data_IF_431812122795
#
_entry.id   IF_431812122795
#
_cell.length_a   1.000
_cell.length_b   1.000
_cell.length_c   1.000
_cell.angle_alpha   90.00
_cell.angle_beta   90.00
_cell.angle_gamma   90.00
#
_symmetry.space_group_name_H-M   'P 1'
#
loop_
_entity.id
_entity.type
_entity.pdbx_description
1 polymer ?
#
# COMPACT_ATOMS: atom_id res chain seq x y z
N UNK A 1 -15.48 4.55 26.26
CA UNK A 1 -14.09 4.00 25.33
C UNK A 1 -14.07 5.30 24.58
N UNK A 2 -12.56 5.49 24.59
CA UNK A 2 -12.21 5.65 22.90
C UNK A 2 -11.48 4.53 22.24
N UNK A 3 -12.66 4.08 21.94
CA UNK A 3 -12.52 2.41 20.86
C UNK A 3 -11.31 3.03 19.87
N UNK A 4 -11.33 1.52 19.22
CA UNK A 4 -10.72 1.92 17.77
C UNK A 4 -11.62 2.62 17.02
N UNK A 5 -11.49 3.84 16.28
CA UNK A 5 -12.21 4.83 15.70
C UNK A 5 -12.53 4.02 14.28
N UNK A 6 -13.39 3.16 13.98
CA UNK A 6 -13.78 2.35 12.39
C UNK A 6 -13.66 3.30 11.70
N UNK A 7 -13.39 4.57 11.38
CA UNK A 7 -12.67 5.19 10.48
C UNK A 7 -11.20 5.62 10.06
N UNK A 8 -10.51 5.64 11.06
CA UNK A 8 -9.31 4.72 11.40
C UNK A 8 -8.74 4.05 10.66
N UNK A 9 -9.83 3.05 11.47
CA UNK A 9 -9.72 1.49 10.81
C UNK A 9 -9.53 1.23 9.42
N UNK A 10 -10.73 1.99 8.79
CA UNK A 10 -11.11 1.59 7.05
C UNK A 10 -10.42 2.43 6.99
N UNK A 11 -9.61 3.43 6.95
CA UNK A 11 -8.95 3.94 6.25
C UNK A 11 -7.23 3.53 6.00
N UNK A 12 -6.79 2.48 7.33
CA UNK A 12 -5.33 2.38 8.01
C UNK A 12 -5.28 0.71 6.46
N UNK A 13 -6.42 -0.02 6.84
CA UNK A 13 -6.50 -1.56 5.88
C UNK A 13 -6.97 -1.85 4.74
N UNK A 14 -6.96 -2.65 4.34
CA UNK A 14 -7.23 -3.22 3.08
C UNK A 14 -8.94 -3.69 3.46
N UNK A 15 -9.47 -3.22 4.24
CA UNK A 15 -10.84 -3.08 4.37
C UNK A 15 -11.39 -4.80 4.05
N UNK A 16 -10.73 -5.46 4.38
CA UNK A 16 -10.53 -7.07 4.63
C UNK A 16 -11.32 -7.97 5.43
N UNK A 17 -11.99 -8.58 6.15
CA UNK A 17 -12.39 -9.31 7.29
C UNK A 17 -11.39 -9.95 7.86
N UNK A 18 -9.89 -10.23 7.17
CA UNK A 18 -8.87 -10.48 7.48
C UNK A 18 -8.41 -9.34 8.52
N UNK A 19 -7.92 -8.41 8.03
CA UNK A 19 -7.43 -7.10 8.75
C UNK A 19 -7.80 -6.84 9.99
N UNK A 20 -9.31 -7.47 10.29
CA UNK A 20 -9.86 -6.76 11.20
C UNK A 20 -9.21 -8.29 12.61
N UNK A 21 -9.06 -9.19 12.38
CA UNK A 21 -8.50 -10.73 12.90
C UNK A 21 -7.30 -10.55 13.36
N UNK A 22 -6.50 -9.53 12.30
CA UNK A 22 -4.88 -9.28 12.25
C UNK A 22 -4.40 -8.30 13.28
N UNK A 23 -5.19 -7.18 12.82
CA UNK A 23 -5.36 -6.29 13.98
C UNK A 23 -5.35 -6.64 15.65
N UNK A 24 -6.80 -6.79 15.51
CA UNK A 24 -6.64 -7.33 16.95
C UNK A 24 -5.68 -8.56 17.39
N UNK A 25 -5.05 -8.92 16.73
CA UNK A 25 -4.47 -10.21 16.95
C UNK A 25 -2.86 -9.75 17.71
N UNK A 26 -2.73 -8.52 16.78
CA UNK A 26 -1.33 -7.93 16.82
C UNK A 26 -1.57 -6.79 17.81
N UNK A 27 -2.41 -5.97 18.77
CA UNK A 27 -2.59 -5.72 19.96
C UNK A 27 -2.67 -7.08 20.93
N UNK A 28 -3.59 -8.00 20.68
CA UNK A 28 -3.51 -8.95 22.08
C UNK A 28 -1.86 -9.93 22.50
N UNK A 29 -0.85 -9.85 20.91
CA UNK A 29 0.39 -10.13 21.50
C UNK A 29 1.14 -8.67 21.97
N UNK A 30 1.11 -7.98 21.88
CA UNK A 30 1.39 -6.70 22.26
C UNK A 30 1.75 -6.25 23.64
N UNK A 31 0.27 -6.00 23.85
CA UNK A 31 -0.65 -5.76 25.01
C UNK A 31 -1.69 -6.78 25.92
N UNK A 32 -1.42 -8.25 25.55
CA UNK A 32 -2.21 -9.30 26.35
C UNK A 32 -3.20 -9.24 27.63
N UNK A 33 -2.31 -7.89 28.39
CA UNK A 33 -3.47 -7.75 30.14
C UNK A 33 -3.76 -6.67 29.74
N UNK A 34 -4.06 -5.52 28.62
CA UNK A 34 -4.47 -4.65 28.51
C UNK A 34 -5.45 -4.09 27.88
N UNK A 35 -6.95 -3.43 28.73
CA UNK A 35 -8.29 -3.12 28.22
C UNK A 35 -8.41 -1.94 27.19
N UNK A 36 -7.37 -0.98 27.55
CA UNK A 36 -7.27 0.22 27.12
C UNK A 36 -5.65 0.45 26.34
N UNK A 37 -5.65 1.16 25.80
CA UNK A 37 -4.59 1.32 25.05
C UNK A 37 -3.96 2.61 24.80
N UNK A 38 -3.24 3.13 25.15
CA UNK A 38 -2.72 5.04 24.56
C UNK A 38 -2.35 5.04 22.78
N UNK A 39 -2.45 6.14 22.63
CA UNK A 39 -1.61 6.46 21.53
C UNK A 39 -0.93 5.81 20.69
N UNK A 40 0.27 5.96 21.83
CA UNK A 40 1.73 5.44 21.22
C UNK A 40 2.07 3.51 21.19
N UNK A 41 1.05 3.01 21.83
CA UNK A 41 0.54 1.65 22.12
C UNK A 41 -0.23 1.60 21.20
N UNK A 42 -1.28 2.08 20.53
CA UNK A 42 -1.93 1.91 19.36
C UNK A 42 -1.08 2.17 17.92
N UNK A 43 -0.41 3.21 17.80
CA UNK A 43 0.84 3.56 16.92
C UNK A 43 1.66 2.34 16.55
N UNK A 44 2.11 1.51 18.16
CA UNK A 44 2.82 0.46 17.61
C UNK A 44 2.23 -0.65 17.22
N UNK A 45 0.87 -0.86 17.45
CA UNK A 45 -0.16 -2.12 16.51
C UNK A 45 -0.24 -1.57 15.34
N UNK A 46 -0.55 -0.62 15.24
CA UNK A 46 -0.72 0.16 13.86
C UNK A 46 0.35 -0.38 13.05
N UNK A 47 1.55 -0.54 13.28
CA UNK A 47 3.28 -0.28 12.35
C UNK A 47 3.41 -1.89 12.52
N UNK A 48 3.41 -2.72 13.63
CA UNK A 48 2.99 -4.00 13.33
C UNK A 48 1.94 -4.54 12.23
N UNK A 49 0.77 -4.40 12.70
CA UNK A 49 -0.16 -4.42 11.16
C UNK A 49 0.36 -4.56 9.83
N UNK A 50 1.21 -3.16 9.83
CA UNK A 50 1.37 -2.70 8.56
C UNK A 50 3.03 -3.47 8.51
N UNK A 51 3.61 -4.27 9.07
CA UNK A 51 4.63 -5.08 8.15
C UNK A 51 3.51 -6.33 8.15
N UNK A 52 3.23 -6.95 9.29
CA UNK A 52 2.80 -7.99 8.94
C UNK A 52 2.00 -8.36 7.62
N UNK A 53 1.26 -6.88 7.16
CA UNK A 53 0.40 -7.08 5.75
C UNK A 53 1.40 -6.92 4.64
N UNK A 54 2.27 -6.15 4.91
CA UNK A 54 3.11 -6.04 3.65
C UNK A 54 3.85 -7.10 3.53
N UNK A 55 4.40 -8.24 4.62
CA UNK A 55 5.13 -9.47 4.09
C UNK A 55 3.94 -10.44 3.43
N UNK A 56 2.92 -10.15 3.84
CA UNK A 56 2.02 -11.20 2.94
C UNK A 56 1.46 -10.55 1.92
N UNK A 57 1.76 -9.39 1.32
CA UNK A 57 1.65 -8.55 0.15
C UNK A 57 2.89 -8.98 -0.65
N UNK A 58 4.17 -9.14 0.05
CA UNK A 58 5.46 -9.88 -0.88
C UNK A 58 5.09 -11.37 -0.95
N UNK A 59 4.36 -12.19 -0.42
CA UNK A 59 3.81 -13.37 -0.77
C UNK A 59 3.01 -13.27 -2.29
N UNK A 60 1.77 -12.63 -1.96
CA UNK A 60 1.32 -12.68 -3.42
C UNK A 60 2.01 -11.71 -4.45
N UNK A 61 3.12 -11.25 -4.12
CA UNK A 61 3.81 -10.02 -5.48
C UNK A 61 4.54 -11.59 -6.28
N UNK A 62 5.05 -12.61 -5.35
CA UNK A 62 6.12 -13.38 -5.81
C UNK A 62 6.20 -14.44 -6.83
N UNK A 63 4.52 -14.40 -7.20
CA UNK A 63 4.42 -14.71 -8.92
C UNK A 63 4.93 -13.84 -9.96
N UNK A 64 5.35 -13.08 -9.55
CA UNK A 64 5.54 -11.64 -11.03
C UNK A 64 6.57 -10.57 -10.42
N UNK A 65 7.23 -11.05 -9.11
CA UNK A 65 8.24 -10.51 -8.49
C UNK A 65 8.95 -11.25 -7.72
N UNK A 66 10.43 -11.31 -8.92
CA UNK A 66 11.58 -12.05 -7.74
C UNK A 66 12.28 -11.37 -6.38
N UNK A 67 12.83 -11.70 -5.83
CA UNK A 67 13.20 -11.72 -4.29
C UNK A 67 13.67 -10.45 -4.37
N UNK A 68 14.73 -9.91 -6.10
CA UNK A 68 15.60 -8.71 -5.96
C UNK A 68 14.62 -7.64 -6.61
N UNK A 69 13.58 -8.02 -7.28
CA UNK A 69 12.53 -6.68 -7.89
C UNK A 69 11.92 -5.96 -6.52
N UNK A 70 11.14 -6.95 -5.06
CA UNK A 70 10.93 -6.91 -4.08
C UNK A 70 11.50 -6.08 -3.83
N UNK A 71 12.70 -6.60 -3.04
CA UNK A 71 14.09 -5.31 -2.43
C UNK A 71 14.33 -4.24 -3.00
N UNK A 72 14.18 -4.33 -4.14
CA UNK A 72 14.37 -2.52 -5.36
C UNK A 72 12.90 -2.19 -4.81
N UNK A 73 11.77 -2.95 -4.71
CA UNK A 73 10.30 -2.08 -4.23
C UNK A 73 10.92 -1.18 -2.53
N UNK A 74 10.89 -1.91 -2.17
CA UNK A 74 11.03 -1.77 -0.67
C UNK A 74 11.97 -0.51 -0.41
N UNK A 75 13.17 -0.68 -1.04
CA UNK A 75 14.58 0.31 -1.53
C UNK A 75 13.71 1.43 -1.52
N UNK A 76 12.46 1.78 -2.53
CA UNK A 76 12.28 2.82 -3.14
C UNK A 76 11.24 3.13 -2.39
N UNK A 77 10.16 2.79 -1.75
CA UNK A 77 9.43 3.31 -0.98
C UNK A 77 9.90 4.14 0.49
N UNK A 78 11.34 3.42 1.12
CA UNK A 78 11.87 3.95 2.25
C UNK A 78 12.21 5.19 2.01
N UNK A 79 12.43 5.47 0.44
CA UNK A 79 12.66 6.65 -0.16
C UNK A 79 11.96 7.89 -0.37
N UNK A 80 10.60 7.29 -1.00
CA UNK A 80 9.56 8.16 -1.77
C UNK A 80 8.24 7.95 -0.25
N UNK A 81 8.24 7.57 0.76
CA UNK A 81 7.05 7.68 1.90
C UNK A 81 7.14 8.41 3.08
N UNK A 82 8.43 8.82 3.22
CA UNK A 82 8.55 10.11 4.20
C UNK A 82 8.03 11.52 3.19
N UNK A 83 8.70 11.36 2.05
CA UNK A 83 8.40 12.51 1.75
C UNK A 83 7.13 12.66 1.19
N UNK A 84 6.12 11.71 1.17
CA UNK A 84 4.76 11.50 1.20
C UNK A 84 3.81 12.05 2.05
N UNK A 85 4.63 11.43 3.46
CA UNK A 85 3.33 11.36 4.27
C UNK A 85 3.76 13.36 4.97
N UNK A 86 4.70 13.84 4.64
CA UNK A 86 5.01 14.92 5.00
C UNK A 86 4.90 16.17 3.34
N UNK A 87 4.23 15.63 2.94
CA UNK A 87 3.45 16.15 1.67
C UNK A 87 4.57 17.08 1.13
N UNK A 88 5.61 16.91 0.87
CA UNK A 88 6.49 17.01 -0.01
C UNK A 88 6.39 16.49 -0.89
N UNK A 89 6.02 15.56 -1.66
CA UNK A 89 5.85 15.25 -2.98
C UNK A 89 4.54 14.12 -3.08
N UNK A 90 3.74 15.03 -4.34
CA UNK A 90 2.78 14.36 -4.79
C UNK A 90 3.31 13.52 -6.41
N UNK A 91 3.19 12.13 -6.22
CA UNK A 91 3.09 11.75 -8.00
C UNK A 91 1.61 11.87 -8.96
N UNK A 92 2.06 11.88 -10.01
CA UNK A 92 1.69 11.83 -11.34
C UNK A 92 1.70 10.27 -11.49
N UNK A 93 0.72 9.70 -12.64
CA UNK A 93 0.77 8.89 -13.08
C UNK A 93 2.55 8.28 -13.35
N UNK A 94 2.61 9.19 -14.43
CA UNK A 94 4.27 9.29 -15.47
C UNK A 94 5.40 9.22 -14.31
N UNK A 95 5.37 10.10 -13.35
CA UNK A 95 6.44 9.84 -12.73
C UNK A 95 6.36 9.00 -11.65
N UNK A 96 5.04 8.02 -11.70
CA UNK A 96 5.45 7.12 -10.66
C UNK A 96 5.75 5.82 -11.28
N UNK A 97 5.12 5.94 -12.64
CA UNK A 97 5.86 4.83 -13.75
C UNK A 97 7.69 4.95 -13.50
N UNK A 98 7.78 5.89 -13.80
CA UNK A 98 9.23 6.34 -13.88
C UNK A 98 9.89 5.58 -12.22
N UNK A 99 9.24 5.59 -11.09
CA UNK A 99 9.71 5.05 -10.16
C UNK A 99 10.02 3.33 -10.62
N UNK A 100 8.72 2.98 -10.73
CA UNK A 100 8.58 1.38 -10.88
C UNK A 100 9.17 0.62 -12.21
N UNK A 101 9.94 1.64 -13.06
CA UNK A 101 10.36 0.92 -14.04
C UNK A 101 11.26 0.17 -14.19
N UNK A 102 12.52 0.38 -12.83
CA UNK A 102 13.93 -0.11 -13.25
C UNK A 102 13.63 -1.43 -11.85
N UNK A 103 12.20 -1.41 -11.33
CA UNK A 103 11.77 -2.30 -10.33
C UNK A 103 10.87 -3.80 -11.33
N UNK A 104 10.34 -2.73 -12.24
CA UNK A 104 10.19 -4.13 -13.72
C UNK A 104 11.13 -5.05 -14.21
N UNK A 105 11.99 -3.75 -14.55
CA UNK A 105 13.27 -4.37 -15.55
C UNK A 105 13.89 -5.84 -15.02
N UNK A 106 14.24 -5.04 -13.35
CA UNK A 106 14.75 -6.31 -12.26
C UNK A 106 13.71 -7.61 -12.42
N UNK A 107 12.64 -7.35 -12.47
CA UNK A 107 11.50 -8.12 -12.17
C UNK A 107 11.42 -9.14 -13.38
N UNK A 108 11.63 -8.58 -14.38
CA UNK A 108 11.83 -9.15 -16.04
C UNK A 108 12.81 -9.89 -15.88
N UNK A 109 14.23 -9.67 -16.01
CA UNK A 109 15.60 -9.79 -15.88
C UNK A 109 15.38 -10.06 -17.41
N UNK A 110 16.13 -11.43 -17.96
CA UNK A 110 16.36 -12.18 -19.27
C UNK A 110 14.90 -12.67 -19.74
N UNK A 111 13.38 -12.81 -19.57
CA UNK A 111 12.65 -13.11 -19.41
C UNK A 111 11.77 -12.25 -20.74
N UNK A 112 11.78 -12.99 -22.41
CA UNK A 112 11.41 -12.54 -23.03
C UNK A 112 9.68 -12.63 -23.00
N UNK A 113 9.09 -13.70 -22.13
CA UNK A 113 8.02 -13.66 -22.38
C UNK A 113 6.87 -13.45 -21.09
N UNK A 114 7.81 -12.85 -20.55
CA UNK A 114 7.73 -11.63 -19.64
C UNK A 114 6.14 -10.53 -19.47
N UNK A 115 5.35 -10.10 -18.68
CA UNK A 115 4.42 -9.20 -18.65
C UNK A 115 4.82 -7.92 -19.01
N UNK A 116 3.99 -7.09 -19.55
CA UNK A 116 4.63 -5.71 -20.32
C UNK A 116 4.60 -4.99 -18.98
N UNK A 117 4.99 -3.57 -18.93
CA UNK A 117 5.28 -2.72 -18.08
C UNK A 117 3.58 -2.42 -17.94
N UNK A 118 2.86 -2.20 -18.58
CA UNK A 118 1.59 -1.71 -18.07
C UNK A 118 0.69 -2.94 -17.26
N UNK A 119 0.80 -4.15 -18.23
CA UNK A 119 0.03 -5.25 -17.09
C UNK A 119 0.94 -5.64 -15.97
N UNK A 120 2.30 -5.67 -15.57
CA UNK A 120 2.76 -5.16 -14.49
C UNK A 120 2.71 -4.50 -13.28
N UNK A 121 2.00 -3.12 -14.42
CA UNK A 121 1.70 -1.70 -12.97
C UNK A 121 -0.04 -2.59 -12.83
N UNK A 122 -0.81 -2.67 -13.83
CA UNK A 122 -2.18 -3.61 -13.48
C UNK A 122 -1.89 -4.25 -11.93
N UNK A 123 -1.04 -5.47 -11.94
CA UNK A 123 -1.13 -6.12 -11.12
C UNK A 123 -0.59 -5.74 -9.90
N UNK A 124 0.28 -4.48 -9.86
CA UNK A 124 1.07 -4.11 -8.37
C UNK A 124 -0.32 -2.98 -7.91
N UNK A 125 -1.22 -2.53 -8.69
CA UNK A 125 -2.73 -2.01 -8.56
C UNK A 125 -3.71 -3.08 -8.08
N UNK A 126 -3.82 -4.36 -8.46
CA UNK A 126 -4.29 -5.07 -7.92
C UNK A 126 -4.37 -5.68 -6.58
N UNK A 127 -2.81 -6.03 -6.06
CA UNK A 127 -2.62 -5.94 -4.87
C UNK A 127 -2.69 -4.49 -4.06
N UNK A 128 -3.60 -3.37 -4.43
CA UNK A 128 -3.77 -2.58 -3.37
C UNK A 128 -2.81 -1.68 -2.89
N UNK A 129 -1.27 -2.00 -3.86
CA UNK A 129 -0.37 -0.96 -3.18
C UNK A 129 -0.58 0.41 -3.38
N UNK A 130 -1.03 0.55 -4.66
CA UNK A 130 -1.21 2.46 -5.04
C UNK A 130 -2.65 2.00 -5.28
N UNK A 131 -3.20 3.50 -5.43
CA UNK A 131 -4.63 4.09 -5.98
C UNK A 131 -4.28 5.30 -6.97
N UNK A 132 -5.23 5.28 -7.63
CA UNK A 132 -5.27 7.19 -8.32
C UNK A 132 -6.31 8.32 -7.45
N UNK A 133 -6.12 9.12 -7.68
CA UNK A 133 -7.34 10.43 -7.52
C UNK A 133 -7.37 11.28 -8.51
N UNK A 134 -8.69 11.50 -8.67
CA UNK A 134 -8.74 12.80 -9.65
C UNK A 134 -9.91 13.57 -9.55
N UNK A 135 -10.05 15.00 -10.05
CA UNK A 135 -11.38 15.57 -9.76
C UNK A 135 -12.30 15.42 -10.73
N UNK A 136 -13.57 15.39 -10.06
CA UNK A 136 -14.83 15.32 -11.30
C UNK A 136 -15.36 16.65 -11.52
N UNK A 137 -16.12 16.54 -12.60
CA UNK A 137 -16.45 17.98 -13.13
C UNK A 137 -16.95 18.98 -11.93
N UNK A 138 -17.45 18.71 -10.78
CA UNK A 138 -17.51 19.69 -10.25
C UNK A 138 -16.13 19.75 -8.46
N UNK A 139 -15.15 19.42 -9.37
CA UNK A 139 -13.83 19.64 -8.48
C UNK A 139 -14.13 18.45 -6.81
N UNK A 140 -15.45 17.70 -7.14
CA UNK A 140 -14.81 16.35 -5.85
C UNK A 140 -13.90 15.26 -6.19
N UNK A 141 -12.85 15.02 -4.86
CA UNK A 141 -12.48 14.25 -5.15
C UNK A 141 -12.43 13.03 -5.54
N UNK A 142 -12.23 12.20 -6.27
CA UNK A 142 -12.72 10.46 -6.61
C UNK A 142 -11.35 9.69 -6.17
N UNK A 143 -11.52 9.21 -5.16
CA UNK A 143 -10.53 8.14 -5.19
C UNK A 143 -10.57 6.68 -5.83
N UNK A 144 -10.07 5.98 -6.65
CA UNK A 144 -10.03 5.10 -7.16
C UNK A 144 -8.55 3.95 -7.08
N UNK A 145 -9.01 2.91 -5.91
CA UNK A 145 -8.49 1.91 -5.16
C UNK A 145 -9.37 0.28 -5.84
N UNK A 146 -7.94 -0.26 -5.92
CA UNK A 146 -8.46 -1.83 -6.82
C UNK A 146 -9.94 -2.76 -5.92
N UNK A 147 -10.99 -2.62 -6.14
CA UNK A 147 -11.77 -3.75 -6.23
C UNK A 147 -12.94 -3.89 -7.14
N UNK A 148 -13.07 -5.55 -7.04
CA UNK A 148 -14.16 -6.24 -8.40
C UNK A 148 -14.60 -5.45 -9.18
N UNK A 149 -14.93 -3.86 -8.85
CA UNK A 149 -16.34 -3.27 -9.75
C UNK A 149 -15.26 -2.82 -9.60
N UNK A 150 -13.62 -2.09 -9.80
CA UNK A 150 -12.94 -1.26 -10.00
C UNK A 150 -11.46 -1.44 -10.25
N UNK A 151 -11.61 -2.33 -11.59
CA UNK A 151 -10.06 -3.31 -12.20
C UNK A 151 -8.98 -2.10 -12.66
N UNK A 152 -9.47 -1.19 -13.37
CA UNK A 152 -8.17 -0.79 -13.61
C UNK A 152 -7.61 1.09 -13.05
N UNK A 153 -7.33 1.79 -13.23
CA UNK A 153 -6.59 3.10 -12.54
C UNK A 153 -6.93 3.93 -13.42
N UNK A 154 -6.79 5.66 -12.85
CA UNK A 154 -6.81 6.77 -14.20
C UNK A 154 -5.57 7.28 -14.30
N UNK A 155 -5.39 7.53 -15.64
CA UNK A 155 -3.62 7.66 -15.62
C UNK A 155 -3.36 9.78 -15.71
N UNK A 156 -4.49 10.37 -15.47
CA UNK A 156 -4.46 11.37 -15.46
C UNK A 156 -4.66 11.90 -14.04
N UNK A 157 -4.78 10.89 -13.13
CA UNK A 157 -4.69 11.27 -11.37
C UNK A 157 -3.40 11.53 -11.07
N UNK A 158 -3.63 11.58 -9.75
CA UNK A 158 -2.52 11.42 -8.80
C UNK A 158 -2.41 10.42 -8.36
N UNK A 159 -1.17 9.84 -8.40
CA UNK A 159 -0.98 8.46 -7.18
C UNK A 159 -1.31 8.73 -5.49
N UNK A 160 -2.17 7.24 -5.20
CA UNK A 160 -2.16 7.28 -3.85
C UNK A 160 -1.36 6.26 -3.72
N UNK A 161 -0.51 5.98 -2.70
CA UNK A 161 0.24 4.75 -2.22
C UNK A 161 -0.89 4.99 -0.69
N UNK A 162 -1.53 3.27 -0.88
CA UNK A 162 -1.77 2.65 0.42
C UNK A 162 -1.17 2.98 1.98
N UNK A 163 -2.07 3.35 2.74
CA UNK A 163 -1.91 3.92 4.19
C UNK A 163 -0.99 3.01 5.33
N UNK A 164 -1.06 1.65 4.72
CA UNK A 164 -0.74 0.67 5.52
C UNK A 164 0.73 0.42 4.66
N UNK A 165 1.11 0.68 3.52
CA UNK A 165 2.02 1.10 2.93
C UNK A 165 2.98 2.10 3.70
N UNK A 166 2.90 3.17 3.45
CA UNK A 166 2.92 4.18 4.53
C UNK A 166 3.73 4.25 5.65
N UNK A 167 2.48 3.61 6.55
CA UNK A 167 3.46 2.85 7.76
C UNK A 167 4.16 2.00 8.10
N UNK A 168 4.60 0.91 6.62
CA UNK A 168 5.05 0.38 7.13
C UNK A 168 6.68 0.58 6.81
N UNK A 169 6.91 1.95 5.41
CA UNK A 169 7.93 2.25 5.16
C UNK A 169 8.54 3.67 5.86
N UNK A 170 7.11 4.79 6.69
CA UNK A 170 7.41 5.74 7.81
C UNK A 170 7.25 5.32 9.16
#
# INVERSE_FOLDING_TARGET
MNGIDPEEFLARTWVKPRDFVRFFKCARELYSRKSKLNRGEMNAIWRIYAQMSWNELKSSASPFMNSASIAALENEFRKIVPNIIDKHVTYNYESFIEVLRPIYEIAKGNNTNFYSLEHFLELIYILGIFGTMRDDASGQPIVQTYHRGNRSFHRDGRVLIHPAVLKAFG
#
